data_IF_696109652291
#
_entry.id   IF_696109652291
#
_cell.length_a   1.000
_cell.length_b   1.000
_cell.length_c   1.000
_cell.angle_alpha   90.00
_cell.angle_beta   90.00
_cell.angle_gamma   90.00
#
_symmetry.space_group_name_H-M   'P 1'
#
loop_
_entity.id
_entity.type
_entity.pdbx_description
1 polymer ?
#
# COMPACT_ATOMS: atom_id res chain seq x y z
N UNK A 1 -34.39 -7.40 -23.96
CA UNK A 1 -34.34 -7.04 -22.84
C UNK A 1 -34.76 -6.75 -21.36
N UNK A 2 -34.81 -7.93 -20.53
CA UNK A 2 -35.86 -7.62 -19.25
C UNK A 2 -35.34 -6.58 -18.85
N UNK A 3 -36.14 -5.65 -18.10
CA UNK A 3 -36.41 -4.52 -17.05
C UNK A 3 -34.97 -4.19 -15.85
N UNK A 4 -34.80 -3.50 -15.22
CA UNK A 4 -34.20 -3.44 -14.11
C UNK A 4 -34.98 -3.95 -12.93
N UNK A 5 -35.16 -4.59 -12.57
CA UNK A 5 -35.50 -5.05 -11.19
C UNK A 5 -35.16 -4.57 -9.69
N UNK A 6 -35.76 -4.59 -8.43
CA UNK A 6 -35.35 -4.15 -7.29
C UNK A 6 -34.54 -5.39 -6.86
N UNK A 7 -33.95 -5.30 -5.71
CA UNK A 7 -32.72 -6.38 -5.17
C UNK A 7 -33.60 -7.82 -4.97
N UNK A 8 -34.97 -7.19 -4.31
CA UNK A 8 -35.37 -8.41 -3.70
C UNK A 8 -36.13 -9.24 -5.06
N UNK A 9 -36.10 -8.40 -5.88
CA UNK A 9 -36.76 -9.32 -7.19
C UNK A 9 -35.32 -10.05 -7.95
N UNK A 10 -34.10 -9.34 -7.52
CA UNK A 10 -33.20 -9.72 -7.98
C UNK A 10 -32.38 -11.21 -8.07
N UNK A 11 -33.17 -11.23 -6.53
CA UNK A 11 -32.41 -12.39 -5.48
C UNK A 11 -33.36 -13.57 -5.30
N UNK A 12 -34.62 -13.29 -5.66
CA UNK A 12 -35.83 -14.16 -5.89
C UNK A 12 -35.12 -15.51 -6.22
N UNK A 13 -34.68 -15.45 -7.25
CA UNK A 13 -34.40 -17.08 -7.72
C UNK A 13 -33.41 -17.62 -6.87
N UNK A 14 -32.85 -17.06 -5.73
CA UNK A 14 -31.57 -17.05 -5.30
C UNK A 14 -31.63 -17.90 -3.97
N UNK A 15 -33.01 -17.67 -3.47
CA UNK A 15 -33.38 -18.20 -2.14
C UNK A 15 -33.30 -19.63 -1.39
N UNK A 16 -33.04 -20.33 -2.55
CA UNK A 16 -32.76 -21.68 -2.52
C UNK A 16 -31.20 -22.36 -2.93
N UNK A 17 -30.17 -20.49 -3.08
CA UNK A 17 -28.93 -21.41 -3.70
C UNK A 17 -28.04 -20.77 -2.63
N UNK A 18 -28.47 -19.65 -2.08
CA UNK A 18 -27.38 -18.52 -1.31
C UNK A 18 -28.44 -18.61 -0.12
N UNK A 19 -28.29 -19.04 1.25
CA UNK A 19 -28.88 -19.55 2.48
C UNK A 19 -28.83 -17.98 3.20
N UNK A 20 -30.23 -17.54 3.75
CA UNK A 20 -30.67 -16.72 4.11
C UNK A 20 -30.56 -15.31 3.59
N UNK A 21 -30.52 -15.43 1.87
CA UNK A 21 -30.06 -14.20 1.43
C UNK A 21 -31.14 -13.19 1.32
N UNK A 22 -32.43 -13.39 2.12
CA UNK A 22 -33.43 -12.26 2.39
C UNK A 22 -33.04 -11.29 3.13
N UNK A 23 -32.16 -12.16 4.53
CA UNK A 23 -32.24 -11.23 5.52
C UNK A 23 -31.01 -10.09 4.97
N UNK A 24 -30.23 -10.75 4.31
CA UNK A 24 -28.83 -9.76 4.22
C UNK A 24 -29.32 -8.93 3.19
N UNK A 25 -30.28 -9.19 2.12
CA UNK A 25 -31.14 -8.08 1.47
C UNK A 25 -31.26 -7.05 2.42
N UNK A 26 -32.48 -7.44 2.76
CA UNK A 26 -33.09 -6.07 3.42
C UNK A 26 -32.16 -5.23 4.73
N UNK A 27 -30.66 -6.29 5.27
CA UNK A 27 -29.79 -5.19 5.80
C UNK A 27 -29.15 -4.58 5.32
N UNK A 28 -28.33 -4.80 3.69
CA UNK A 28 -27.43 -3.63 2.76
C UNK A 28 -28.84 -3.16 1.89
N UNK A 29 -29.64 -3.28 2.09
CA UNK A 29 -31.03 -2.04 1.27
C UNK A 29 -30.83 -0.91 2.70
N UNK A 30 -31.16 -1.26 3.99
CA UNK A 30 -31.13 -0.37 4.58
C UNK A 30 -30.29 0.77 5.20
N UNK A 31 -28.91 -0.05 4.58
CA UNK A 31 -28.01 0.81 4.05
C UNK A 31 -27.44 1.72 3.53
N UNK A 32 -27.92 1.14 2.29
CA UNK A 32 -27.96 2.13 1.05
C UNK A 32 -29.16 3.03 0.74
N UNK A 33 -29.63 2.95 1.53
CA UNK A 33 -30.95 4.02 1.70
C UNK A 33 -30.67 5.25 0.85
N UNK A 34 -29.62 5.53 1.21
CA UNK A 34 -28.74 7.12 0.45
C UNK A 34 -27.63 7.12 0.31
N UNK A 35 -27.58 6.36 -1.36
CA UNK A 35 -26.34 6.34 -2.20
C UNK A 35 -25.43 7.55 -2.17
N UNK A 36 -24.21 7.36 -2.14
CA UNK A 36 -23.50 8.71 -2.14
C UNK A 36 -23.58 8.98 -3.54
N UNK A 37 -23.50 8.88 -4.87
CA UNK A 37 -23.72 9.13 -5.99
C UNK A 37 -25.07 8.97 -6.67
N UNK A 38 -25.12 8.82 -7.75
CA UNK A 38 -26.10 8.64 -8.29
C UNK A 38 -27.19 7.22 -8.78
N UNK A 39 -26.37 6.51 -7.98
CA UNK A 39 -26.65 5.45 -8.03
C UNK A 39 -27.68 4.82 -7.00
N UNK A 40 -28.93 4.43 -7.71
CA UNK A 40 -29.99 4.32 -6.99
C UNK A 40 -30.00 2.75 -5.73
N UNK A 41 -30.70 2.84 -4.78
CA UNK A 41 -30.64 2.42 -3.52
C UNK A 41 -30.69 0.92 -4.17
N UNK A 42 -31.09 -0.09 -4.98
CA UNK A 42 -30.91 -1.30 -5.41
C UNK A 42 -29.73 -1.55 -5.86
N UNK A 43 -29.39 -0.77 -6.89
CA UNK A 43 -27.90 -0.83 -7.55
C UNK A 43 -26.89 -0.75 -6.64
N UNK A 44 -26.59 0.21 -5.53
CA UNK A 44 -25.43 0.34 -4.54
C UNK A 44 -25.89 -0.52 -3.31
N UNK A 45 -26.76 -1.24 -2.99
CA UNK A 45 -27.26 -2.29 -2.18
C UNK A 45 -27.04 -3.89 -2.92
N UNK A 46 -26.60 -3.84 -4.18
CA UNK A 46 -26.33 -5.19 -4.95
C UNK A 46 -24.89 -5.12 -4.58
N UNK A 47 -23.98 -3.87 -4.75
CA UNK A 47 -22.72 -3.93 -5.02
C UNK A 47 -22.38 -4.48 -3.07
N UNK A 48 -23.19 -3.44 -2.06
CA UNK A 48 -23.12 -4.10 -0.65
C UNK A 48 -23.11 -5.20 -0.38
N UNK A 49 -24.68 -5.60 -0.85
CA UNK A 49 -24.47 -7.45 -0.74
C UNK A 49 -23.37 -8.33 -1.11
N UNK A 50 -22.86 -8.11 -2.30
CA UNK A 50 -21.63 -8.68 -3.24
C UNK A 50 -20.42 -8.59 -2.37
N UNK A 51 -19.97 -7.31 -1.41
CA UNK A 51 -18.81 -7.59 -0.41
C UNK A 51 -18.87 -7.37 1.10
N UNK A 52 -20.59 -7.91 1.15
CA UNK A 52 -20.76 -8.26 2.47
C UNK A 52 -20.28 -10.29 2.86
N UNK A 53 -19.68 -10.48 3.78
CA UNK A 53 -19.29 -11.56 4.25
C UNK A 53 -19.95 -12.03 5.48
N UNK A 54 -20.42 -13.34 5.56
CA UNK A 54 -21.23 -13.68 6.99
C UNK A 54 -20.93 -15.58 6.83
N UNK A 55 -21.21 -15.49 8.13
CA UNK A 55 -20.56 -16.82 8.48
C UNK A 55 -22.22 -17.99 8.20
N UNK A 56 -21.36 -19.33 8.00
CA UNK A 56 -20.32 -19.69 7.59
C UNK A 56 -19.76 -18.78 6.11
N UNK A 57 -18.53 -18.82 5.77
CA UNK A 57 -18.21 -18.09 4.74
C UNK A 57 -18.45 -18.57 3.71
N UNK A 58 -18.54 -19.49 3.32
CA UNK A 58 -19.13 -20.78 1.94
C UNK A 58 -20.34 -20.38 1.69
N UNK A 59 -21.51 -19.89 2.59
CA UNK A 59 -22.67 -19.66 2.29
C UNK A 59 -22.68 -18.15 2.10
N UNK A 60 -21.53 -17.31 1.82
CA UNK A 60 -21.83 -15.92 0.98
C UNK A 60 -21.99 -15.79 0.20
N UNK A 61 -23.21 -14.74 -0.39
CA UNK A 61 -23.45 -14.70 -2.17
C UNK A 61 -22.05 -14.24 -2.75
N UNK A 62 -20.74 -13.95 -2.50
CA UNK A 62 -19.90 -13.76 -2.82
C UNK A 62 -19.23 -14.99 -3.03
N UNK A 63 -18.61 -16.12 -1.97
CA UNK A 63 -18.16 -17.33 -2.51
C UNK A 63 -19.40 -18.17 -3.67
N UNK A 64 -20.84 -18.26 -3.27
CA UNK A 64 -21.50 -18.86 -3.95
C UNK A 64 -21.38 -18.64 -5.92
N UNK A 65 -21.62 -17.13 -5.37
CA UNK A 65 -21.66 -16.81 -7.23
C UNK A 65 -20.83 -17.03 -8.07
N UNK A 66 -19.13 -16.79 -7.23
CA UNK A 66 -17.66 -16.68 -8.28
C UNK A 66 -17.57 -17.92 -8.12
N UNK A 67 -18.15 -18.62 -7.27
CA UNK A 67 -18.30 -20.73 -8.12
C UNK A 67 -18.83 -21.18 -9.04
N UNK A 68 -20.17 -20.49 -9.00
CA UNK A 68 -21.16 -20.40 -9.80
C UNK A 68 -20.14 -19.97 -11.03
N UNK A 69 -19.67 -18.86 -11.15
CA UNK A 69 -18.97 -18.05 -12.31
C UNK A 69 -17.87 -18.86 -13.46
N UNK A 70 -17.23 -19.49 -11.84
CA UNK A 70 -16.26 -20.25 -12.62
C UNK A 70 -16.29 -21.57 -12.86
N UNK A 71 -17.55 -22.22 -12.91
CA UNK A 71 -18.11 -23.23 -13.56
C UNK A 71 -18.28 -23.89 -14.73
N UNK A 72 -17.84 -24.73 -15.17
CA UNK A 72 -18.05 -25.34 -16.67
C UNK A 72 -19.57 -25.29 -17.43
N UNK A 73 -20.71 -25.15 -15.96
CA UNK A 73 -22.06 -25.47 -16.21
C UNK A 73 -22.73 -24.27 -16.32
N UNK A 74 -22.84 -24.40 -17.34
CA UNK A 74 -23.29 -22.56 -18.09
C UNK A 74 -24.77 -22.89 -17.25
N UNK A 75 -25.42 -23.40 -17.14
CA UNK A 75 -26.76 -23.65 -17.14
C UNK A 75 -27.46 -23.28 -15.51
N UNK A 76 -26.28 -23.28 -14.71
CA UNK A 76 -26.40 -22.76 -13.26
C UNK A 76 -26.09 -21.31 -12.94
N UNK A 77 -25.74 -20.93 -14.34
CA UNK A 77 -26.36 -19.30 -13.94
C UNK A 77 -27.32 -18.54 -14.44
N UNK A 78 -28.20 -19.21 -14.57
CA UNK A 78 -28.96 -18.89 -15.27
C UNK A 78 -30.67 -18.15 -13.88
N UNK A 79 -30.42 -18.59 -12.56
CA UNK A 79 -30.73 -18.27 -11.53
C UNK A 79 -30.11 -16.99 -11.04
N UNK A 80 -29.28 -16.93 -11.26
CA UNK A 80 -28.07 -15.71 -11.32
C UNK A 80 -28.36 -14.20 -12.10
N UNK A 81 -28.55 -14.51 -13.44
CA UNK A 81 -29.51 -13.46 -14.18
C UNK A 81 -29.82 -12.32 -14.04
N UNK A 82 -30.47 -11.85 -13.37
CA UNK A 82 -31.07 -10.74 -12.45
C UNK A 82 -30.25 -10.28 -11.74
N UNK A 83 -29.55 -10.69 -10.86
CA UNK A 83 -28.58 -10.20 -9.62
C UNK A 83 -27.53 -9.69 -10.61
N UNK A 84 -26.67 -10.63 -12.01
CA UNK A 84 -25.62 -10.03 -12.42
C UNK A 84 -26.43 -8.65 -12.87
N UNK A 85 -27.41 -8.29 -13.86
CA UNK A 85 -28.18 -7.84 -14.32
C UNK A 85 -27.53 -6.63 -13.68
N UNK A 86 -28.39 -6.42 -12.39
CA UNK A 86 -28.48 -5.17 -11.90
C UNK A 86 -27.17 -4.85 -10.63
N UNK A 87 -25.97 -5.55 -10.80
CA UNK A 87 -24.87 -5.36 -10.03
C UNK A 87 -23.95 -4.97 -11.55
N UNK A 88 -24.23 -5.25 -12.49
CA UNK A 88 -23.53 -5.27 -13.59
C UNK A 88 -23.54 -3.36 -14.22
N UNK A 89 -25.21 -3.41 -14.12
CA UNK A 89 -26.02 -2.14 -14.51
C UNK A 89 -25.28 -1.31 -13.48
N UNK A 90 -24.94 -1.48 -12.38
CA UNK A 90 -24.42 -0.42 -10.94
C UNK A 90 -23.39 -0.06 -11.32
N UNK A 91 -22.52 -1.13 -11.51
CA UNK A 91 -20.82 -0.99 -12.01
C UNK A 91 -20.62 -0.37 -13.21
N UNK A 92 -21.79 -0.71 -14.01
CA UNK A 92 -21.43 0.30 -15.37
C UNK A 92 -21.50 1.75 -15.67
N UNK A 93 -22.09 2.04 -14.18
CA UNK A 93 -21.81 3.80 -13.78
C UNK A 93 -21.01 4.27 -12.50
N UNK A 94 -20.40 3.68 -12.20
CA UNK A 94 -18.98 3.98 -11.94
C UNK A 94 -17.76 4.03 -12.93
N UNK A 95 -17.29 5.09 -12.66
CA UNK A 95 -16.07 5.35 -13.65
C UNK A 95 -15.39 4.53 -13.64
N UNK A 96 -14.67 3.51 -14.99
CA UNK A 96 -13.83 2.79 -14.90
C UNK A 96 -12.46 3.25 -14.46
N UNK A 97 -11.14 2.44 -13.94
CA UNK A 97 -10.03 3.08 -13.43
C UNK A 97 -9.03 2.07 -13.90
N UNK A 98 -7.96 2.61 -14.10
CA UNK A 98 -7.13 2.13 -14.78
C UNK A 98 -5.38 2.13 -13.81
N UNK A 99 -5.09 0.74 -13.00
CA UNK A 99 -4.30 0.80 -12.58
C UNK A 99 -3.94 -0.73 -12.20
N UNK A 100 -2.90 -0.89 -11.60
CA UNK A 100 -2.51 -2.12 -10.82
C UNK A 100 -3.01 -2.67 -9.66
N UNK A 101 -3.83 -3.83 -9.32
CA UNK A 101 -4.62 -4.45 -8.59
C UNK A 101 -3.87 -5.08 -7.74
N UNK A 102 -4.13 -5.63 -6.79
CA UNK A 102 -3.09 -7.02 -6.15
C UNK A 102 -4.48 -8.23 -5.63
N UNK A 103 -4.51 -9.21 -6.00
CA UNK A 103 -5.24 -10.21 -5.60
C UNK A 103 -4.78 -11.19 -4.67
N UNK A 104 -4.67 -11.97 -3.50
CA UNK A 104 -4.02 -12.89 -2.96
C UNK A 104 -5.19 -14.03 -3.07
N UNK A 105 -4.58 -15.31 -3.38
CA UNK A 105 -5.33 -16.55 -3.32
C UNK A 105 -4.26 -17.84 -2.53
N UNK A 106 -5.31 -18.07 -1.73
CA UNK A 106 -5.01 -19.03 -0.82
C UNK A 106 -5.08 -20.56 -1.64
N UNK A 107 -3.81 -21.45 -1.68
CA UNK A 107 -4.29 -22.74 -2.72
C UNK A 107 -4.46 -22.83 -3.98
N UNK A 108 -3.47 -22.01 -4.84
CA UNK A 108 -3.26 -22.22 -6.12
C UNK A 108 -2.33 -23.33 -6.87
N UNK A 109 -2.57 -24.39 -7.34
CA UNK A 109 -2.03 -25.91 -7.21
C UNK A 109 -0.91 -25.68 -8.29
N UNK A 110 -0.05 -26.27 -8.26
CA UNK A 110 1.04 -26.97 -9.30
C UNK A 110 0.28 -27.30 -10.29
N UNK A 111 -0.68 -28.08 -10.36
CA UNK A 111 -1.81 -28.43 -11.56
C UNK A 111 -2.43 -27.30 -12.51
N UNK A 112 -2.20 -26.27 -12.01
CA UNK A 112 -2.75 -25.26 -12.60
C UNK A 112 -1.67 -24.23 -13.50
N UNK A 113 -0.19 -24.57 -13.14
CA UNK A 113 1.18 -23.85 -13.74
C UNK A 113 1.11 -23.56 -15.26
N UNK A 114 0.42 -24.56 -15.57
CA UNK A 114 -0.13 -24.63 -17.72
C UNK A 114 -0.69 -23.81 -17.72
N UNK A 115 -1.96 -23.12 -17.23
CA UNK A 115 -2.77 -22.00 -17.25
C UNK A 115 -2.37 -20.86 -16.99
N UNK A 116 -0.90 -20.56 -16.53
CA UNK A 116 -0.20 -19.20 -16.32
C UNK A 116 1.00 -19.34 -16.84
N UNK A 117 1.33 -19.96 -17.83
CA UNK A 117 2.28 -19.62 -18.75
C UNK A 117 2.55 -18.32 -19.55
N UNK A 118 3.77 -17.92 -19.19
CA UNK A 118 4.21 -16.36 -19.97
C UNK A 118 3.28 -16.58 -21.23
N UNK A 119 2.77 -15.50 -21.93
CA UNK A 119 1.91 -15.61 -23.05
C UNK A 119 0.56 -15.93 -23.52
N UNK A 120 0.29 -16.81 -22.32
CA UNK A 120 -1.00 -17.37 -22.62
C UNK A 120 -1.83 -16.17 -21.85
N UNK A 121 -2.92 -16.14 -22.99
CA UNK A 121 -4.13 -15.41 -22.67
C UNK A 121 -5.29 -16.30 -21.81
N UNK A 122 -5.87 -15.90 -21.19
CA UNK A 122 -7.22 -16.35 -20.15
C UNK A 122 -8.44 -15.19 -19.86
N UNK A 123 -9.29 -15.91 -19.35
CA UNK A 123 -10.54 -15.10 -19.28
C UNK A 123 -10.61 -15.38 -17.73
N UNK A 124 -10.66 -14.34 -16.96
CA UNK A 124 -10.87 -14.04 -15.34
C UNK A 124 -12.41 -14.07 -15.51
N UNK A 125 -13.01 -14.95 -15.17
CA UNK A 125 -14.44 -15.51 -14.79
C UNK A 125 -15.30 -14.96 -13.62
N UNK A 126 -14.76 -14.87 -12.74
CA UNK A 126 -15.20 -13.96 -11.75
C UNK A 126 -15.38 -12.82 -11.49
N UNK A 127 -16.11 -12.47 -10.37
CA UNK A 127 -15.71 -11.02 -9.81
C UNK A 127 -14.43 -11.06 -8.93
N UNK A 128 -13.53 -9.98 -8.20
CA UNK A 128 -12.62 -10.19 -7.77
C UNK A 128 -12.51 -9.04 -6.83
N UNK A 129 -12.60 -8.55 -6.22
CA UNK A 129 -12.06 -7.75 -5.14
C UNK A 129 -10.79 -7.90 -4.92
N UNK A 130 -10.00 -6.28 -5.70
CA UNK A 130 -8.60 -6.31 -5.61
C UNK A 130 -8.41 -5.30 -4.34
N UNK A 131 -7.22 -5.52 -3.91
CA UNK A 131 -6.64 -4.47 -3.04
C UNK A 131 -6.04 -3.43 -3.97
N UNK A 132 -6.18 -2.02 -4.16
CA UNK A 132 -5.21 -1.57 -4.86
C UNK A 132 -3.61 -0.85 -3.81
N UNK A 133 -3.40 -1.59 -2.87
CA UNK A 133 -2.16 -1.48 -1.93
C UNK A 133 -1.50 -3.24 -2.15
N UNK A 134 -0.32 -3.51 -2.74
CA UNK A 134 0.14 -4.74 -2.72
C UNK A 134 0.45 -5.33 -1.66
N UNK A 135 0.47 -4.97 -0.29
CA UNK A 135 1.03 -5.24 1.11
C UNK A 135 0.04 -6.04 1.66
N UNK A 136 -1.20 -6.05 1.46
CA UNK A 136 -2.03 -6.78 1.45
C UNK A 136 -2.04 -8.49 1.49
N UNK A 137 -1.00 -8.50 0.82
CA UNK A 137 -0.19 -9.84 0.50
C UNK A 137 0.84 -10.71 2.04
N UNK A 138 1.10 -9.76 2.71
CA UNK A 138 1.76 -9.88 4.07
C UNK A 138 0.74 -9.95 4.97
N UNK A 139 -0.31 -9.62 4.77
CA UNK A 139 -1.50 -10.15 6.13
C UNK A 139 -2.58 -11.15 6.30
N UNK A 140 -2.46 -11.52 7.17
CA UNK A 140 -2.48 -13.33 7.57
C UNK A 140 -3.75 -13.54 7.47
N UNK A 141 -4.74 -12.20 6.99
CA UNK A 141 -6.47 -12.97 6.90
C UNK A 141 -6.56 -12.49 5.08
N UNK A 142 -5.67 -12.12 4.79
CA UNK A 142 -5.29 -12.08 3.34
C UNK A 142 -4.73 -12.77 2.04
N UNK A 143 -3.40 -12.98 2.15
CA UNK A 143 -2.70 -14.18 1.62
C UNK A 143 -2.42 -15.65 2.62
N UNK A 144 -2.16 -15.26 3.89
CA UNK A 144 -1.51 -16.02 5.12
C UNK A 144 0.00 -15.87 4.40
N UNK A 145 0.78 -16.50 5.86
CA UNK A 145 2.46 -16.19 6.14
C UNK A 145 2.63 -18.12 5.41
N UNK A 146 2.28 -19.01 5.50
CA UNK A 146 2.46 -20.19 5.38
C UNK A 146 1.76 -20.80 4.25
N UNK A 147 2.40 -22.36 3.31
CA UNK A 147 1.84 -22.92 2.86
C UNK A 147 1.79 -22.27 1.18
N UNK A 148 0.81 -23.20 0.54
CA UNK A 148 1.12 -22.15 -0.96
C UNK A 148 -0.04 -21.25 -1.27
N UNK A 149 0.17 -20.38 -2.20
CA UNK A 149 -0.31 -19.21 -2.28
C UNK A 149 0.27 -18.29 -3.22
N UNK A 150 -0.50 -17.63 -3.35
CA UNK A 150 -0.45 -17.04 -5.21
C UNK A 150 -0.99 -15.78 -5.43
N UNK A 151 -0.10 -14.59 -5.41
CA UNK A 151 -0.36 -13.51 -5.44
C UNK A 151 -0.27 -12.70 -7.16
N UNK A 152 -1.56 -12.52 -7.64
CA UNK A 152 -1.61 -11.48 -8.68
C UNK A 152 -1.24 -10.52 -9.04
N UNK A 153 -0.70 -9.73 -9.49
CA UNK A 153 -0.17 -8.61 -10.07
C UNK A 153 -1.08 -8.19 -11.37
N UNK A 154 -2.37 -7.23 -10.95
CA UNK A 154 -3.46 -6.62 -12.38
C UNK A 154 -3.13 -5.94 -12.73
N UNK A 155 -2.35 -5.29 -14.07
CA UNK A 155 -3.09 -4.28 -14.15
C UNK A 155 -4.10 -4.22 -15.44
N UNK A 156 -5.31 -3.41 -14.60
CA UNK A 156 -6.28 -3.65 -15.17
C UNK A 156 -6.70 -1.82 -15.40
N UNK A 157 -7.58 -1.81 -16.74
CA UNK A 157 -8.17 -0.99 -17.39
C UNK A 157 -9.66 -0.55 -16.94
N UNK A 158 -10.38 -1.63 -16.46
CA UNK A 158 -11.82 -1.81 -16.24
C UNK A 158 -12.10 -1.73 -14.89
N UNK A 159 -11.23 -1.94 -14.29
CA UNK A 159 -11.53 -1.72 -12.62
C UNK A 159 -12.72 -0.80 -11.95
N UNK A 160 -13.22 -1.41 -10.81
CA UNK A 160 -14.69 -0.47 -10.56
C UNK A 160 -14.03 0.19 -9.36
N UNK A 161 -13.88 1.57 -8.60
CA UNK A 161 -14.06 1.78 -7.44
C UNK A 161 -15.03 1.37 -6.48
N UNK A 162 -15.42 0.75 -5.80
CA UNK A 162 -16.69 -0.02 -5.17
C UNK A 162 -16.63 0.73 -3.62
N UNK A 163 -15.12 1.33 -3.24
CA UNK A 163 -15.46 1.46 -1.97
C UNK A 163 -16.48 2.18 -0.79
N UNK A 164 -17.40 3.21 -2.31
CA UNK A 164 -18.61 3.90 -1.19
C UNK A 164 -19.78 3.23 -1.28
N UNK A 165 -19.74 2.27 -1.81
CA UNK A 165 -20.76 1.43 -2.00
C UNK A 165 -20.32 -0.15 -1.39
N UNK A 166 -19.26 -0.21 -0.94
CA UNK A 166 -19.01 -1.76 -0.03
C UNK A 166 -19.55 -1.99 1.12
N UNK A 167 -19.84 -2.99 1.52
CA UNK A 167 -19.92 -3.16 2.89
C UNK A 167 -19.02 -3.29 3.70
N UNK A 168 -17.96 -2.58 3.61
CA UNK A 168 -16.70 -2.45 4.01
C UNK A 168 -16.19 -0.78 3.97
N UNK A 169 -17.15 0.53 4.73
CA UNK A 169 -16.75 1.38 4.46
C UNK A 169 -15.22 2.36 4.83
N UNK A 170 -14.31 1.49 4.63
CA UNK A 170 -13.13 1.66 5.52
C UNK A 170 -11.97 1.10 4.24
N UNK A 171 -12.04 0.62 3.16
CA UNK A 171 -11.38 -0.23 1.99
C UNK A 171 -11.36 0.46 1.02
N UNK A 172 -10.29 0.39 0.40
CA UNK A 172 -10.33 1.15 -0.74
C UNK A 172 -10.21 0.04 -1.77
N UNK A 173 -11.15 -0.49 -2.05
CA UNK A 173 -11.50 -1.44 -3.04
C UNK A 173 -11.56 -1.38 -4.51
N UNK A 174 -11.34 -1.71 -5.21
CA UNK A 174 -11.63 -2.21 -6.71
C UNK A 174 -11.57 -3.68 -6.86
N UNK A 175 -12.88 -3.71 -7.71
CA UNK A 175 -13.45 -4.43 -8.09
C UNK A 175 -13.52 -4.87 -9.51
N UNK A 176 -12.53 -6.08 -10.24
CA UNK A 176 -12.24 -6.33 -11.41
C UNK A 176 -13.27 -7.37 -12.06
N UNK A 177 -14.28 -6.82 -13.18
CA UNK A 177 -15.21 -7.28 -13.25
C UNK A 177 -15.39 -8.81 -13.56
N UNK A 178 -16.49 -9.73 -13.60
CA UNK A 178 -16.25 -11.17 -14.33
C UNK A 178 -15.79 -11.46 -16.04
N UNK A 179 -15.37 -12.48 -16.40
CA UNK A 179 -14.93 -12.07 -17.87
C UNK A 179 -14.22 -11.32 -18.20
N UNK A 180 -13.47 -11.07 -17.54
CA UNK A 180 -12.10 -10.09 -17.70
C UNK A 180 -11.29 -10.79 -18.68
N UNK A 181 -10.91 -10.26 -19.86
CA UNK A 181 -9.35 -11.09 -20.62
C UNK A 181 -8.28 -10.15 -20.56
N UNK A 182 -6.82 -11.37 -19.71
CA UNK A 182 -6.09 -11.20 -19.46
C UNK A 182 -5.15 -11.67 -20.08
N UNK A 183 -4.04 -11.14 -20.32
CA UNK A 183 -2.34 -11.80 -20.64
C UNK A 183 -1.46 -11.92 -19.83
N UNK A 184 -0.92 -13.67 -19.58
CA UNK A 184 0.27 -13.64 -18.76
C UNK A 184 1.36 -13.14 -18.88
N UNK A 185 1.67 -12.04 -18.27
CA UNK A 185 3.00 -10.88 -18.74
C UNK A 185 4.26 -11.73 -17.86
N UNK A 186 4.67 -11.83 -16.40
CA UNK A 186 5.83 -12.78 -15.95
C UNK A 186 5.15 -13.92 -14.95
N UNK A 187 5.71 -14.62 -14.72
CA UNK A 187 5.40 -15.69 -13.49
C UNK A 187 6.52 -16.04 -12.67
N UNK A 188 6.73 -15.78 -11.21
CA UNK A 188 7.92 -15.92 -10.49
C UNK A 188 7.16 -16.81 -9.13
N UNK A 189 7.97 -17.65 -8.99
CA UNK A 189 8.21 -18.20 -7.63
C UNK A 189 9.20 -17.82 -6.57
N UNK A 190 9.08 -17.09 -5.22
CA UNK A 190 9.26 -16.76 -4.47
C UNK A 190 9.59 -18.05 -3.45
N UNK A 191 10.62 -17.37 -2.26
CA UNK A 191 10.71 -18.49 -1.28
C UNK A 191 9.40 -18.47 -0.35
N UNK A 192 8.93 -19.79 0.67
CA UNK A 192 8.06 -20.25 1.14
C UNK A 192 6.43 -20.35 0.14
N UNK A 193 6.94 -21.12 -0.95
CA UNK A 193 6.03 -21.32 -1.36
C UNK A 193 5.19 -20.00 -2.24
N UNK A 194 5.22 -19.04 -2.50
CA UNK A 194 4.86 -17.87 -2.90
C UNK A 194 4.89 -18.27 -4.39
N UNK A 195 3.73 -18.04 -5.16
CA UNK A 195 3.72 -17.47 -6.74
C UNK A 195 3.60 -16.34 -7.04
N UNK A 196 3.94 -15.79 -7.81
CA UNK A 196 3.71 -14.19 -8.42
C UNK A 196 3.50 -14.28 -9.76
N UNK A 197 2.23 -13.90 -9.81
CA UNK A 197 1.88 -13.88 -11.49
C UNK A 197 1.55 -12.17 -11.91
N UNK A 198 2.32 -11.71 -12.90
CA UNK A 198 1.62 -10.49 -13.48
C UNK A 198 0.99 -10.59 -14.50
N UNK A 199 -0.24 -10.05 -14.72
CA UNK A 199 -1.03 -10.35 -15.35
C UNK A 199 -1.59 -8.78 -16.11
N UNK A 200 -1.71 -8.55 -17.43
CA UNK A 200 -2.17 -7.32 -17.59
C UNK A 200 -3.68 -7.71 -18.61
N UNK A 201 -4.84 -6.59 -18.13
CA UNK A 201 -6.08 -6.80 -18.82
C UNK A 201 -5.55 -6.60 -20.29
N UNK A 202 -6.55 -7.21 -20.99
CA UNK A 202 -6.32 -6.89 -22.57
C UNK A 202 -7.76 -7.06 -23.23
N UNK A 203 -7.95 -5.78 -24.00
CA UNK A 203 -9.15 -5.15 -24.95
C UNK A 203 -9.72 -7.03 -25.21
N UNK A 204 -10.98 -6.86 -25.58
CA UNK A 204 -11.62 -7.63 -25.72
C UNK A 204 -12.45 -7.55 -26.87
N UNK A 205 -12.99 -7.59 -27.83
CA UNK A 205 -14.31 -7.65 -28.34
C UNK A 205 -15.44 -8.08 -28.00
N UNK A 206 -15.80 -8.58 -26.93
CA UNK A 206 -17.05 -9.09 -26.40
C UNK A 206 -17.01 -7.69 -25.01
N UNK A 207 -17.07 -6.81 -25.69
CA UNK A 207 -17.64 -5.67 -23.60
C UNK A 207 -18.20 -6.13 -23.22
N UNK A 208 -18.13 -6.59 -21.84
CA UNK A 208 -19.35 -6.98 -21.05
C UNK A 208 -20.02 -5.57 -20.82
N UNK A 209 -19.60 -4.43 -20.29
CA UNK A 209 -19.74 -3.24 -20.21
C UNK A 209 -18.90 -1.93 -20.74
N UNK A 210 -20.42 -1.40 -21.52
CA UNK A 210 -19.81 -0.47 -21.97
C UNK A 210 -19.84 0.91 -21.41
N UNK A 211 -19.01 2.14 -20.55
CA UNK A 211 -19.46 2.89 -20.23
C UNK A 211 -20.41 4.05 -20.70
N UNK A 212 -21.47 4.09 -19.95
CA UNK A 212 -22.89 5.00 -20.41
C UNK A 212 -22.19 6.35 -20.11
N UNK A 213 -21.76 6.89 -21.36
CA UNK A 213 -21.11 7.74 -21.39
C UNK A 213 -22.17 8.86 -21.75
N UNK A 214 -22.28 9.91 -21.06
CA UNK A 214 -22.79 11.26 -20.93
C UNK A 214 -21.62 12.27 -21.37
N UNK A 215 -21.94 13.06 -22.53
CA UNK A 215 -21.00 14.00 -22.68
C UNK A 215 -19.60 13.52 -24.37
N UNK A 216 -20.19 14.39 -25.42
CA UNK A 216 -20.02 13.94 -26.45
C UNK A 216 -18.59 14.94 -26.74
N UNK A 217 -17.05 14.19 -26.89
CA UNK A 217 -16.23 14.93 -27.85
C UNK A 217 -15.84 14.32 -29.06
N UNK A 218 -16.00 15.66 -29.81
CA UNK A 218 -15.64 15.37 -31.46
C UNK A 218 -14.47 15.16 -31.95
N UNK A 219 -14.46 14.02 -33.11
CA UNK A 219 -13.64 13.88 -34.26
C UNK A 219 -12.45 14.41 -34.29
N UNK A 220 -11.37 14.05 -34.95
CA UNK A 220 -10.00 14.03 -35.22
C UNK A 220 -8.86 13.97 -34.40
N UNK A 221 -7.70 12.79 -34.62
CA UNK A 221 -6.80 12.79 -34.90
C UNK A 221 -6.14 11.46 -35.44
N UNK A 222 -5.89 11.26 -36.65
CA UNK A 222 -5.29 10.05 -36.92
C UNK A 222 -3.74 9.74 -36.70
N UNK A 223 -3.48 8.93 -36.25
CA UNK A 223 -2.63 7.56 -36.41
C UNK A 223 -0.91 8.80 -36.07
N UNK A 224 0.15 8.15 -35.72
CA UNK A 224 1.31 8.48 -35.96
C UNK A 224 2.55 7.48 -34.81
N UNK A 225 3.02 6.69 -35.51
CA UNK A 225 4.09 5.85 -34.60
C UNK A 225 4.82 6.59 -33.26
N UNK A 226 5.00 5.89 -32.76
CA UNK A 226 6.35 5.46 -31.39
C UNK A 226 6.41 5.10 -30.41
N UNK A 227 7.04 3.70 -30.44
CA UNK A 227 6.97 3.08 -28.91
C UNK A 227 8.31 4.00 -28.41
N UNK A 228 7.92 4.69 -27.06
CA UNK A 228 8.66 5.39 -26.08
C UNK A 228 8.07 5.77 -25.00
N UNK A 229 8.29 4.95 -23.79
CA UNK A 229 7.55 5.43 -22.50
C UNK A 229 6.87 5.18 -21.86
N UNK A 230 6.56 3.96 -21.11
CA UNK A 230 5.69 4.25 -20.03
C UNK A 230 6.46 5.67 -19.47
N UNK A 231 4.99 6.52 -19.32
CA UNK A 231 4.65 7.41 -17.97
C UNK A 231 3.43 8.38 -18.61
N UNK A 232 2.04 7.77 -18.25
CA UNK A 232 0.57 8.97 -17.93
C UNK A 232 -0.32 7.53 -17.62
N UNK A 233 -0.81 7.60 -16.41
CA UNK A 233 -1.88 8.69 -15.82
C UNK A 233 -1.43 9.15 -14.51
N UNK A 234 -1.30 10.81 -14.95
CA UNK A 234 -1.41 11.76 -14.08
C UNK A 234 -2.84 11.78 -14.09
N UNK A 235 -4.03 11.23 -13.52
CA UNK A 235 -5.25 11.24 -13.33
C UNK A 235 -5.96 11.84 -11.56
N UNK A 236 -4.86 11.02 -10.55
CA UNK A 236 -5.43 10.81 -9.48
C UNK A 236 -5.26 12.03 -8.65
N UNK A 237 -4.08 12.64 -8.56
CA UNK A 237 -3.71 13.78 -7.66
C UNK A 237 -4.21 15.65 -8.65
N UNK A 238 -4.67 15.57 -9.70
CA UNK A 238 -4.99 17.01 -10.53
C UNK A 238 -6.26 17.35 -9.73
N UNK A 239 -7.05 16.41 -9.46
CA UNK A 239 -8.36 16.55 -8.99
C UNK A 239 -8.46 17.21 -7.69
N UNK A 240 -7.35 16.84 -6.57
CA UNK A 240 -7.24 17.11 -5.24
C UNK A 240 -6.52 19.15 -5.99
N UNK A 241 -5.65 19.19 -6.32
CA UNK A 241 -5.24 20.75 -6.51
C UNK A 241 -6.62 21.46 -6.48
N UNK A 242 -7.23 21.55 -7.24
CA UNK A 242 -8.57 22.32 -7.83
C UNK A 242 -9.39 22.56 -6.72
N UNK A 243 -9.61 21.85 -5.47
CA UNK A 243 -10.73 21.47 -4.21
C UNK A 243 -9.40 21.93 -2.94
N UNK A 244 -8.19 21.87 -3.10
CA UNK A 244 -7.31 22.64 -1.90
C UNK A 244 -7.61 23.97 -1.01
N UNK A 245 -8.18 23.72 0.00
CA UNK A 245 -8.45 25.11 0.39
C UNK A 245 -7.56 25.31 1.05
N UNK A 246 -6.37 24.83 1.98
CA UNK A 246 -5.34 25.44 2.85
C UNK A 246 -4.35 26.51 2.19
N UNK A 247 -4.75 27.48 1.62
CA UNK A 247 -3.66 28.68 0.99
C UNK A 247 -2.18 28.93 1.69
N UNK A 248 -2.58 29.15 2.99
CA UNK A 248 -0.88 29.33 3.71
C UNK A 248 -0.23 27.92 2.91
N UNK A 249 -0.37 27.14 3.13
CA UNK A 249 0.35 25.53 2.83
C UNK A 249 0.47 25.32 1.35
N UNK A 250 -0.57 25.99 0.21
CA UNK A 250 -0.32 25.87 -1.26
C UNK A 250 0.76 27.23 -1.72
N UNK A 251 0.95 28.46 -0.48
CA UNK A 251 2.03 29.48 -0.76
C UNK A 251 2.98 28.64 -0.69
N UNK A 252 3.08 28.21 0.64
CA UNK A 252 4.48 27.72 1.15
C UNK A 252 5.47 26.69 -0.21
N UNK A 253 4.38 25.60 -0.62
CA UNK A 253 4.33 25.02 -1.75
C UNK A 253 5.10 25.67 -3.04
N UNK A 254 4.45 26.81 -3.53
CA UNK A 254 4.79 27.24 -4.53
C UNK A 254 5.96 28.20 -4.28
N UNK A 255 5.75 28.66 -3.21
CA UNK A 255 7.67 29.13 -3.25
C UNK A 255 8.58 27.82 -3.13
N UNK A 256 8.78 26.97 -2.77
CA UNK A 256 9.72 25.72 -2.61
C UNK A 256 10.17 26.02 -4.76
N UNK A 257 11.00 26.17 -5.01
CA UNK A 257 11.83 26.44 -6.34
C UNK A 257 12.25 24.22 -6.55
N UNK A 258 12.31 24.62 -8.03
CA UNK A 258 12.75 23.07 -8.47
C UNK A 258 13.78 22.67 -7.82
N UNK A 259 14.47 21.45 -7.03
CA UNK A 259 15.24 20.43 -6.56
C UNK A 259 15.72 21.75 -5.42
N UNK A 260 15.06 22.31 -4.30
CA UNK A 260 15.47 22.99 -3.29
C UNK A 260 14.55 22.34 -2.00
N UNK A 261 14.95 23.14 -1.15
CA UNK A 261 14.62 21.97 0.64
C UNK A 261 13.13 22.97 0.67
N UNK A 262 12.19 22.12 0.64
CA UNK A 262 10.63 22.41 1.50
C UNK A 262 10.51 22.21 2.88
N UNK A 263 10.59 23.50 3.84
CA UNK A 263 10.28 23.50 4.87
C UNK A 263 8.91 23.62 5.76
N UNK A 264 7.87 22.55 6.08
CA UNK A 264 6.11 22.53 6.14
C UNK A 264 6.77 22.05 7.84
N UNK A 265 7.49 22.00 8.37
CA UNK A 265 7.50 22.05 10.02
C UNK A 265 6.38 22.54 10.75
N UNK A 266 6.01 21.83 11.85
CA UNK A 266 5.26 23.01 12.90
C UNK A 266 3.34 22.94 12.27
N UNK A 267 3.26 22.28 11.13
CA UNK A 267 2.10 22.36 10.52
C UNK A 267 1.13 20.82 11.00
N UNK A 268 -0.07 21.31 11.45
CA UNK A 268 -0.73 19.97 11.58
C UNK A 268 -1.07 19.79 10.10
N UNK A 269 -1.22 18.36 9.40
CA UNK A 269 -1.70 18.53 8.27
C UNK A 269 -2.08 17.16 8.70
N UNK A 270 -3.49 17.60 7.74
CA UNK A 270 -4.88 16.46 7.47
C UNK A 270 -4.24 15.35 6.14
N UNK A 271 -4.91 14.74 6.24
CA UNK A 271 -4.39 13.23 4.84
C UNK A 271 -4.20 14.62 3.74
N UNK A 272 -5.62 15.50 3.27
CA UNK A 272 -5.76 15.85 1.67
C UNK A 272 -4.23 17.00 1.97
N UNK A 273 -4.11 17.51 2.83
CA UNK A 273 -2.76 18.56 2.57
C UNK A 273 -1.30 17.57 2.86
N UNK A 274 -1.10 16.09 3.52
CA UNK A 274 0.02 15.48 3.27
C UNK A 274 -0.36 15.30 1.33
N UNK A 275 -1.33 14.48 1.25
CA UNK A 275 -1.95 14.12 -0.15
C UNK A 275 -1.25 15.43 -1.66
N UNK A 276 -1.68 16.53 -1.07
CA UNK A 276 -1.19 17.94 -1.72
C UNK A 276 0.87 18.24 -2.00
N UNK A 277 1.55 18.01 -0.59
CA UNK A 277 2.24 18.01 -0.16
C UNK A 277 3.58 16.89 -1.52
N UNK A 278 2.65 15.44 -0.76
CA UNK A 278 3.58 14.49 -1.71
C UNK A 278 3.16 14.57 -3.43
N UNK A 279 2.10 15.12 -4.05
CA UNK A 279 1.89 15.69 -5.19
C UNK A 279 2.96 16.34 -5.69
N UNK A 280 3.21 17.43 -5.08
CA UNK A 280 3.61 19.17 -5.52
C UNK A 280 5.06 19.01 -5.42
N UNK A 281 5.21 18.20 -4.44
CA UNK A 281 6.64 18.26 -3.79
C UNK A 281 7.36 16.74 -4.32
N UNK A 282 6.89 15.79 -3.71
CA UNK A 282 7.31 14.48 -3.95
C UNK A 282 7.44 14.03 -5.65
N UNK A 283 6.56 13.42 -5.76
CA UNK A 283 5.74 13.33 -7.13
C UNK A 283 6.05 14.18 -8.22
N UNK A 284 5.99 15.28 -8.25
CA UNK A 284 6.40 16.32 -9.22
C UNK A 284 7.82 16.95 -8.84
N UNK A 285 8.83 16.03 -8.30
CA UNK A 285 10.14 16.23 -8.00
C UNK A 285 10.89 17.63 -7.99
N UNK A 286 9.71 18.10 -7.02
CA UNK A 286 10.34 19.90 -6.46
C UNK A 286 11.48 19.99 -5.70
N UNK A 287 11.64 19.36 -4.78
CA UNK A 287 12.68 18.95 -3.62
C UNK A 287 13.54 18.03 -3.35
N UNK A 288 14.70 18.14 -2.76
CA UNK A 288 15.71 17.29 -2.19
C UNK A 288 15.60 17.25 -1.12
N UNK A 289 15.03 18.10 0.15
CA UNK A 289 14.70 17.71 1.12
C UNK A 289 13.37 18.09 1.48
N UNK A 290 12.63 17.17 2.44
CA UNK A 290 11.16 17.52 2.90
C UNK A 290 11.34 17.46 4.30
N UNK A 291 10.69 18.35 5.09
CA UNK A 291 11.10 18.91 6.63
C UNK A 291 9.44 18.55 6.90
N UNK A 292 8.74 17.58 7.82
CA UNK A 292 7.38 17.65 7.76
C UNK A 292 7.40 17.51 9.78
N UNK A 293 8.51 18.22 10.10
CA UNK A 293 8.67 18.11 12.17
C UNK A 293 7.21 18.05 12.56
N UNK A 294 6.81 17.83 13.80
CA UNK A 294 5.57 18.31 14.77
C UNK A 294 4.19 18.75 13.32
N UNK A 295 4.06 17.80 12.53
CA UNK A 295 2.94 17.58 11.88
C UNK A 295 1.36 17.22 11.76
N UNK A 296 1.44 16.70 13.25
CA UNK A 296 0.11 15.67 13.99
C UNK A 296 0.23 14.44 12.50
N UNK A 297 1.55 14.20 11.87
CA UNK A 297 1.18 12.93 10.91
C UNK A 297 0.55 12.14 11.28
N UNK A 298 0.12 10.44 11.00
CA UNK A 298 -0.08 9.41 11.44
C UNK A 298 0.61 8.71 10.47
N UNK A 299 0.51 6.82 10.58
CA UNK A 299 0.81 5.86 9.62
C UNK A 299 0.17 6.22 8.31
N UNK A 300 -1.19 6.64 8.28
CA UNK A 300 -1.59 6.79 6.82
C UNK A 300 -0.94 8.41 6.51
N UNK A 301 -0.47 8.93 6.66
CA UNK A 301 -0.13 10.10 6.56
C UNK A 301 1.60 9.69 5.50
N UNK A 302 2.17 8.51 6.37
CA UNK A 302 3.76 8.21 6.41
C UNK A 302 3.36 7.13 5.02
N UNK A 303 1.72 6.20 4.83
CA UNK A 303 1.83 5.67 3.54
C UNK A 303 1.99 6.21 2.57
N UNK A 304 1.37 7.74 2.83
CA UNK A 304 0.97 8.24 1.49
C UNK A 304 2.49 9.00 0.48
N UNK A 305 3.03 9.51 1.81
CA UNK A 305 4.65 9.48 1.20
C UNK A 305 5.44 8.20 0.58
N UNK A 306 5.10 6.93 1.53
CA UNK A 306 6.02 5.87 1.05
C UNK A 306 5.99 5.94 -0.20
N UNK A 307 4.48 5.99 -0.68
CA UNK A 307 4.35 5.50 -2.01
C UNK A 307 4.74 6.12 -2.79
N UNK A 308 4.93 7.54 -2.67
CA UNK A 308 5.62 8.62 -3.62
C UNK A 308 6.95 7.93 -3.65
N UNK A 309 7.56 7.80 -2.65
CA UNK A 309 9.08 7.79 -2.66
C UNK A 309 9.43 6.80 -3.48
N UNK A 310 8.77 5.60 -3.91
CA UNK A 310 9.14 4.47 -4.94
C UNK A 310 9.63 4.53 -6.12
N UNK A 311 9.02 6.17 -6.81
CA UNK A 311 9.34 6.87 -7.95
C UNK A 311 9.99 7.51 -8.02
N UNK A 312 10.30 8.39 -6.53
CA UNK A 312 11.22 9.59 -6.80
C UNK A 312 12.70 9.43 -6.53
N UNK A 313 13.27 9.94 -7.15
CA UNK A 313 14.51 9.80 -7.89
C UNK A 313 15.51 11.42 -7.58
N UNK A 314 15.08 12.18 -6.67
CA UNK A 314 15.34 13.06 -6.09
C UNK A 314 15.16 13.80 -5.01
N UNK A 315 14.52 13.40 -3.78
CA UNK A 315 14.63 13.50 -3.04
C UNK A 315 15.93 12.73 -1.74
N UNK A 316 16.88 13.51 -1.11
CA UNK A 316 17.98 13.18 -0.49
C UNK A 316 17.23 13.19 1.16
N UNK A 317 16.57 13.88 1.45
CA UNK A 317 16.41 13.76 2.84
C UNK A 317 14.58 13.97 3.21
N UNK A 318 14.67 13.48 4.26
CA UNK A 318 13.28 13.33 4.78
C UNK A 318 13.07 13.47 6.31
N UNK A 319 12.38 14.52 6.74
CA UNK A 319 12.70 14.89 8.49
C UNK A 319 11.17 14.92 8.70
N UNK A 320 10.50 13.77 9.83
CA UNK A 320 9.52 13.34 9.63
C UNK A 320 9.62 13.10 11.91
N UNK A 321 10.10 14.15 11.74
CA UNK A 321 10.58 13.61 13.84
C UNK A 321 8.75 14.35 14.51
N UNK A 322 8.93 13.80 15.97
CA UNK A 322 7.74 14.81 16.20
C UNK A 322 6.47 14.33 15.59
N UNK A 323 6.28 13.45 14.92
CA UNK A 323 4.66 12.96 14.31
C UNK A 323 4.30 12.01 15.32
N UNK A 324 2.99 10.74 14.98
CA UNK A 324 2.63 10.01 15.53
C UNK A 324 2.55 8.60 14.34
N UNK A 325 3.91 8.74 13.84
CA UNK A 325 4.09 7.00 12.76
C UNK A 325 3.82 6.16 13.15
N UNK A 326 3.99 5.47 14.34
CA UNK A 326 4.59 4.74 15.08
C UNK A 326 4.91 3.34 14.28
N UNK A 327 4.87 2.11 14.68
CA UNK A 327 5.39 1.03 14.10
C UNK A 327 4.89 1.00 12.58
N UNK A 328 3.41 0.95 12.63
CA UNK A 328 3.14 1.28 10.91
C UNK A 328 3.52 1.63 9.87
N UNK A 329 3.65 3.03 9.91
CA UNK A 329 4.15 4.58 9.23
C UNK A 329 5.57 3.95 9.36
N UNK A 330 6.66 3.47 9.94
CA UNK A 330 7.77 3.19 10.30
C UNK A 330 7.69 1.78 8.84
N UNK A 331 7.00 0.94 9.13
CA UNK A 331 6.96 -0.10 8.09
C UNK A 331 6.68 0.37 7.02
N UNK A 332 5.85 1.20 6.84
CA UNK A 332 5.69 2.19 5.23
C UNK A 332 6.78 2.17 4.74
N UNK A 333 7.51 3.26 5.72
CA UNK A 333 8.52 3.85 4.94
C UNK A 333 9.74 2.81 5.11
N UNK A 334 10.02 1.80 5.54
CA UNK A 334 11.29 0.99 5.36
C UNK A 334 11.03 -0.05 4.36
N UNK A 335 9.66 -0.11 4.18
CA UNK A 335 9.81 -1.24 2.61
C UNK A 335 9.34 -0.45 1.40
N UNK A 336 9.45 1.33 1.51
CA UNK A 336 9.87 1.83 0.35
C UNK A 336 11.13 2.34 -0.09
N UNK A 337 11.61 2.41 1.35
CA UNK A 337 13.68 2.49 1.14
C UNK A 337 14.28 0.94 0.75
N UNK A 338 13.80 -0.06 1.13
CA UNK A 338 14.11 -1.42 0.60
C UNK A 338 14.21 -2.06 -0.62
N UNK A 339 13.22 -1.10 -1.51
CA UNK A 339 13.24 -0.85 -2.75
C UNK A 339 13.82 -0.90 -3.61
N UNK A 340 14.61 -1.64 -4.36
CA UNK A 340 16.06 -0.98 -5.66
C UNK A 340 15.72 0.09 -6.40
N UNK A 341 15.06 0.72 -6.49
CA UNK A 341 14.72 1.82 -7.31
C UNK A 341 14.63 3.51 -6.40
N UNK A 342 14.41 3.22 -5.02
CA UNK A 342 14.66 4.48 -4.52
C UNK A 342 16.86 4.99 -4.01
N UNK A 343 17.15 5.30 -4.89
CA UNK A 343 18.63 5.39 -5.11
C UNK A 343 19.08 6.35 -4.61
N UNK A 344 18.22 7.90 -3.87
CA UNK A 344 18.95 9.15 -3.77
C UNK A 344 18.75 9.02 -2.30
N UNK A 345 17.63 8.82 -1.48
CA UNK A 345 17.38 9.29 -0.23
C UNK A 345 18.53 8.41 0.72
N UNK A 346 19.27 9.96 1.45
CA UNK A 346 20.15 9.52 2.22
C UNK A 346 20.59 10.06 3.69
N UNK A 347 19.17 10.80 4.14
CA UNK A 347 18.82 11.15 5.47
C UNK A 347 17.17 11.02 5.63
N UNK A 348 17.12 10.43 6.89
CA UNK A 348 16.13 10.16 7.12
C UNK A 348 15.90 10.51 9.23
N UNK A 349 15.23 11.12 9.37
CA UNK A 349 14.47 11.31 11.14
C UNK A 349 13.48 10.80 11.10
N UNK A 350 13.18 9.73 11.99
CA UNK A 350 12.44 9.44 13.12
C UNK A 350 11.92 9.68 13.96
N UNK A 351 12.91 10.32 14.90
CA UNK A 351 12.79 10.69 16.35
C UNK A 351 11.45 10.97 16.95
N UNK A 352 11.22 10.75 18.00
CA UNK A 352 9.81 11.10 19.04
C UNK A 352 8.28 10.52 17.45
N UNK A 353 8.60 9.19 17.28
CA UNK A 353 7.15 8.90 16.71
C UNK A 353 6.80 7.53 17.14
N UNK A 354 6.56 7.69 18.40
CA UNK A 354 6.35 6.32 19.02
C UNK A 354 6.91 4.58 18.30
N UNK A 355 8.09 4.86 17.87
CA UNK A 355 8.44 3.61 17.25
C UNK A 355 8.82 2.50 18.09
N UNK A 356 8.46 1.83 18.30
CA UNK A 356 8.96 0.23 19.29
C UNK A 356 9.59 -0.45 18.81
N UNK A 357 10.02 -1.82 19.52
CA UNK A 357 11.66 -2.78 18.97
C UNK A 357 10.85 -3.45 17.39
N UNK A 358 9.34 -3.41 17.53
CA UNK A 358 8.78 -4.32 16.06
C UNK A 358 8.84 -2.74 14.68
N UNK A 359 8.82 -1.72 15.35
CA UNK A 359 9.50 -0.55 13.90
C UNK A 359 11.02 -0.74 14.10
N UNK A 360 11.77 -0.72 15.16
CA UNK A 360 13.53 -1.08 15.20
C UNK A 360 13.27 -2.55 14.00
N UNK A 361 12.75 -3.01 14.15
CA UNK A 361 12.89 -4.54 13.35
C UNK A 361 12.79 -4.46 12.17
N UNK A 362 11.54 -3.57 11.34
CA UNK A 362 11.11 -3.26 10.15
C UNK A 362 12.48 -2.12 9.41
N UNK A 363 13.07 -1.62 10.66
CA UNK A 363 13.91 0.07 9.52
C UNK A 363 15.47 -1.41 9.78
N UNK A 364 15.71 -2.33 10.42
CA UNK A 364 16.73 -3.17 10.60
C UNK A 364 16.84 -3.92 9.32
N UNK A 365 15.67 -4.25 8.95
CA UNK A 365 15.77 -5.16 7.35
C UNK A 365 15.52 -4.71 6.76
N UNK A 366 15.29 -2.75 6.73
CA UNK A 366 15.46 -2.26 5.50
C UNK A 366 16.88 -2.12 4.98
N UNK A 367 17.54 -2.04 5.83
CA UNK A 367 18.95 -1.59 6.47
C UNK A 367 20.02 -2.86 5.54
N UNK A 368 19.26 -3.92 5.34
CA UNK A 368 19.71 -5.24 5.22
C UNK A 368 20.23 -4.93 3.65
N UNK A 369 19.28 -4.72 2.79
CA UNK A 369 19.56 -3.67 1.52
C UNK A 369 19.56 -2.10 1.10
N UNK A 370 18.92 -2.14 1.61
CA UNK A 370 19.59 -0.49 1.34
C UNK A 370 20.70 0.36 1.44
N UNK A 371 21.36 0.67 0.54
CA UNK A 371 22.74 1.32 0.12
C UNK A 371 23.14 2.72 0.38
N UNK A 372 22.17 3.50 0.55
CA UNK A 372 21.86 4.68 0.47
C UNK A 372 22.24 5.88 1.49
N UNK A 373 21.34 5.05 2.63
CA UNK A 373 20.98 5.90 3.43
C UNK A 373 22.32 5.83 4.36
N UNK A 374 22.52 7.10 4.90
CA UNK A 374 23.70 7.60 5.54
C UNK A 374 23.94 8.09 6.78
N UNK A 375 22.35 8.29 7.13
CA UNK A 375 21.97 9.26 8.18
C UNK A 375 20.38 8.52 8.66
N UNK A 376 20.57 7.68 10.22
CA UNK A 376 19.39 7.65 10.27
C UNK A 376 19.12 8.15 12.14
N UNK A 377 18.16 8.70 11.97
CA UNK A 377 17.48 9.50 13.40
C UNK A 377 16.46 8.57 14.33
N UNK A 378 16.87 8.28 15.40
CA UNK A 378 15.44 7.12 16.10
C UNK A 378 15.11 7.83 17.54
N UNK A 379 15.63 8.79 17.92
CA UNK A 379 16.00 9.77 19.41
C UNK A 379 14.00 9.62 19.72
N UNK A 380 14.11 9.42 20.85
CA UNK A 380 13.31 9.67 21.60
C UNK A 380 11.84 9.14 21.11
N UNK A 381 12.13 7.48 20.84
CA UNK A 381 11.03 6.10 20.62
C UNK A 381 11.30 5.07 21.84
N UNK A 382 10.34 4.60 21.64
CA UNK A 382 10.25 3.63 22.49
C UNK A 382 10.81 1.95 22.58
N UNK A 383 12.25 2.27 21.57
CA UNK A 383 13.03 1.46 21.16
C UNK A 383 13.85 0.30 22.71
N UNK A 384 13.96 -0.35 22.12
CA UNK A 384 14.51 -1.62 23.95
C UNK A 384 15.73 -2.09 23.46
N UNK A 385 16.20 -3.04 24.01
CA UNK A 385 17.04 -3.64 24.47
C UNK A 385 17.04 -4.69 23.09
N UNK A 386 15.87 -5.09 22.59
CA UNK A 386 15.58 -5.93 22.03
C UNK A 386 15.18 -5.63 19.98
N UNK A 387 15.44 -4.23 19.96
CA UNK A 387 14.82 -3.27 18.90
C UNK A 387 16.59 -2.97 18.66
N UNK A 388 17.28 -2.57 19.93
CA UNK A 388 18.97 -2.30 19.57
C UNK A 388 19.40 -3.11 18.85
N UNK A 389 19.03 -4.59 19.16
CA UNK A 389 20.01 -6.08 18.87
C UNK A 389 19.55 -5.56 17.50
N UNK A 390 18.39 -5.93 17.06
CA UNK A 390 18.19 -6.06 15.59
C UNK A 390 19.30 -4.86 14.69
N UNK A 391 18.87 -3.74 15.22
CA UNK A 391 19.37 -2.66 14.88
C UNK A 391 21.01 -2.87 14.16
N UNK A 392 21.45 -3.49 15.52
CA UNK A 392 22.84 -3.68 15.74
C UNK A 392 23.67 -4.93 14.80
N UNK A 393 22.48 -5.75 14.83
CA UNK A 393 23.22 -7.16 14.09
C UNK A 393 22.83 -7.11 12.68
N UNK A 394 22.22 -5.84 11.97
CA UNK A 394 22.14 -5.78 10.40
C UNK A 394 23.21 -4.80 10.32
N UNK A 395 23.78 -3.57 11.19
CA UNK A 395 24.52 -2.98 11.05
C UNK A 395 26.60 -3.44 11.15
N UNK A 396 26.40 -4.83 11.78
CA UNK A 396 27.24 -5.75 11.75
C UNK A 396 27.77 -6.01 11.02
N UNK A 397 26.60 -6.73 10.59
CA UNK A 397 26.79 -8.27 9.02
C UNK A 397 26.65 -8.03 7.94
N UNK A 398 26.07 -6.89 7.43
CA UNK A 398 24.73 -6.43 6.30
C UNK A 398 25.17 -5.23 6.16
N UNK A 399 24.57 -4.13 6.64
CA UNK A 399 25.03 -2.79 6.37
C UNK A 399 26.43 -2.41 6.52
N UNK A 400 26.84 -1.48 5.15
CA UNK A 400 27.79 -1.20 5.51
C UNK A 400 27.90 0.83 4.58
N UNK A 401 26.93 0.71 4.76
CA UNK A 401 26.52 2.29 4.53
C UNK A 401 25.99 3.51 5.19
N UNK A 402 25.13 3.02 6.45
CA UNK A 402 25.30 4.20 7.10
C UNK A 402 25.93 4.19 8.20
N UNK A 403 26.50 6.09 8.37
CA UNK A 403 27.25 6.32 8.77
C UNK A 403 27.13 7.17 10.11
N UNK A 404 25.61 7.64 10.25
CA UNK A 404 25.27 8.34 11.45
C UNK A 404 23.75 7.37 11.86
N UNK A 405 24.16 6.87 12.94
CA UNK A 405 22.91 6.39 13.85
C UNK A 405 22.79 7.29 15.45
N UNK A 406 21.11 7.62 15.49
CA UNK A 406 21.23 8.57 16.65
C UNK A 406 20.27 7.34 17.16
N UNK A 407 20.31 7.26 18.66
CA UNK A 407 19.19 6.39 19.43
C UNK A 407 19.05 7.15 20.76
N UNK A 408 19.37 8.58 20.74
CA UNK A 408 19.08 9.58 21.90
C UNK A 408 17.89 9.28 22.56
N UNK A 409 17.73 9.07 24.11
CA UNK A 409 16.42 9.32 24.58
C UNK A 409 15.72 7.70 24.23
N UNK A 410 16.16 6.55 23.98
CA UNK A 410 15.79 5.37 23.98
C UNK A 410 16.00 5.30 25.06
N UNK A 411 15.66 3.70 25.42
CA UNK A 411 16.16 2.85 27.29
C UNK A 411 16.84 1.44 27.03
N UNK A 412 18.01 1.76 27.21
CA UNK A 412 18.72 0.49 27.27
C UNK A 412 19.38 0.14 28.60
N UNK A 413 18.83 0.07 29.48
CA UNK A 413 18.92 -0.37 31.15
C UNK A 413 19.64 -1.56 31.07
N UNK A 414 19.69 -2.74 30.35
CA UNK A 414 20.50 -4.12 30.72
C UNK A 414 22.31 -3.62 30.04
N UNK A 415 22.61 -4.57 30.55
CA UNK A 415 24.32 -5.18 30.19
C UNK A 415 24.09 -5.82 28.94
N UNK A 416 22.97 -6.30 28.94
CA UNK A 416 22.81 -7.24 26.93
C UNK A 416 23.12 -6.24 26.64
N UNK A 417 22.45 -4.71 26.59
CA UNK A 417 22.28 -3.38 25.51
C UNK A 417 24.10 -3.18 25.25
N UNK A 418 24.68 -3.13 26.48
CA UNK A 418 25.84 -2.33 26.31
C UNK A 418 26.91 -3.65 25.75
N UNK A 419 26.90 -5.05 25.82
CA UNK A 419 27.28 -5.90 24.81
C UNK A 419 27.36 -5.80 23.58
N UNK A 420 25.91 -5.94 23.25
CA UNK A 420 25.56 -5.21 21.92
C UNK A 420 26.72 -4.01 21.31
N UNK A 421 26.25 -2.98 21.78
CA UNK A 421 26.90 -2.02 21.69
C UNK A 421 28.73 -1.73 21.42
N UNK A 422 28.81 -3.00 22.75
CA UNK A 422 30.65 -3.08 22.49
C UNK A 422 30.90 -3.80 21.14
N UNK A 423 29.65 -4.68 20.67
CA UNK A 423 30.29 -5.53 19.44
C UNK A 423 29.69 -5.35 18.61
N UNK A 424 29.00 -3.90 18.16
CA UNK A 424 28.98 -3.18 17.45
C UNK A 424 30.18 -2.30 16.94
N UNK A 425 30.53 -1.61 17.75
CA UNK A 425 31.51 -0.94 17.84
C UNK A 425 32.93 -1.60 17.92
N UNK A 426 33.14 -3.20 17.62
CA UNK A 426 34.50 -3.88 16.91
C UNK A 426 33.94 -4.09 15.92
N UNK A 427 33.10 -4.22 15.60
CA UNK A 427 32.49 -5.30 14.29
C UNK A 427 32.24 -4.14 12.96
N UNK A 428 31.60 -3.11 13.45
CA UNK A 428 31.05 -2.22 12.55
C UNK A 428 32.46 -1.28 12.08
N UNK A 429 32.14 -1.09 10.40
CA UNK A 429 32.98 -0.72 9.89
C UNK A 429 32.46 0.87 9.21
N UNK A 430 31.39 0.92 9.12
CA UNK A 430 30.93 2.38 8.24
C UNK A 430 30.31 3.49 9.32
N UNK A 431 29.81 3.01 10.41
CA UNK A 431 29.45 4.16 11.16
C UNK A 431 30.50 4.75 11.89
N UNK A 432 30.87 6.21 11.68
CA UNK A 432 31.48 7.36 12.17
C UNK A 432 31.00 8.06 13.37
N UNK A 433 29.66 8.01 13.57
CA UNK A 433 29.09 8.53 14.93
C UNK A 433 27.93 7.89 15.22
N UNK A 434 27.46 7.81 16.30
CA UNK A 434 26.80 7.34 17.36
C UNK A 434 26.48 7.98 18.25
N UNK A 435 24.83 8.04 18.42
CA UNK A 435 24.33 9.12 19.67
C UNK A 435 23.77 8.29 20.72
N UNK A 436 24.00 8.05 21.70
CA UNK A 436 23.12 7.74 22.86
C UNK A 436 23.09 8.13 24.17
N UNK A 437 23.23 9.25 23.94
CA UNK A 437 22.31 10.53 24.66
C UNK A 437 21.54 9.96 25.73
N UNK A 438 21.06 10.28 26.97
CA UNK A 438 19.90 9.88 27.98
C UNK A 438 19.46 8.63 27.36
N UNK A 439 20.70 7.29 27.26
CA UNK A 439 19.71 5.93 27.07
C UNK A 439 19.60 5.33 28.09
N UNK A 440 20.02 5.86 29.31
CA UNK A 440 19.52 4.73 30.78
C UNK A 440 20.87 4.12 31.14
N UNK A 441 21.94 3.97 30.47
CA UNK A 441 22.88 3.74 30.83
C UNK A 441 23.85 3.76 32.20
N UNK A 442 24.28 2.33 32.71
CA UNK A 442 25.09 2.83 34.24
C UNK A 442 26.15 3.59 33.50
N UNK A 443 26.93 4.24 34.56
CA UNK A 443 28.09 5.02 34.56
C UNK A 443 29.56 4.37 34.02
N UNK A 444 29.41 3.17 34.83
CA UNK A 444 30.18 1.82 34.27
C UNK A 444 30.19 1.72 33.05
N UNK A 445 28.88 1.04 32.34
CA UNK A 445 28.56 1.63 30.61
C UNK A 445 29.05 2.38 30.18
N UNK A 446 29.22 3.76 30.43
CA UNK A 446 29.30 4.54 29.55
C UNK A 446 30.83 4.64 29.49
N UNK A 447 31.97 4.33 30.35
CA UNK A 447 33.11 4.55 30.40
C UNK A 447 33.57 3.75 29.77
N UNK A 448 33.19 2.28 29.41
CA UNK A 448 33.29 1.06 29.58
C UNK A 448 33.01 1.43 27.57
N UNK A 449 32.13 2.35 27.06
CA UNK A 449 31.89 2.66 25.76
C UNK A 449 33.19 3.85 25.45
N UNK A 450 33.08 4.78 26.17
CA UNK A 450 34.21 6.14 25.93
C UNK A 450 35.65 5.36 25.96
N UNK A 451 35.73 4.65 26.09
CA UNK A 451 37.16 3.51 26.76
C UNK A 451 37.97 2.66 24.90
N UNK A 452 36.19 2.00 24.74
CA UNK A 452 36.36 1.57 23.70
C UNK A 452 36.66 2.73 22.22
N UNK A 453 36.13 3.38 22.55
CA UNK A 453 36.14 4.55 21.00
C UNK A 453 37.31 5.38 20.68
N UNK A 454 38.02 5.45 22.19
CA UNK A 454 39.34 6.46 21.88
C UNK A 454 40.24 5.45 20.84
N UNK A 455 40.13 4.43 20.38
CA UNK A 455 41.04 3.92 19.61
C UNK A 455 40.70 3.99 18.09
N UNK A 456 39.24 4.15 18.03
CA UNK A 456 38.41 4.35 16.69
C UNK A 456 38.97 5.76 16.18
N UNK A 457 39.44 5.81 15.18
CA UNK A 457 40.25 7.15 14.24
C UNK A 457 39.06 7.66 13.78
N UNK A 458 38.49 8.75 13.75
CA UNK A 458 37.13 9.56 12.77
C UNK A 458 36.15 9.18 13.52
N UNK A 459 35.73 8.43 14.33
CA UNK A 459 34.33 8.19 14.65
C UNK A 459 34.09 9.52 16.67
N UNK A 460 33.15 9.43 16.24
CA UNK A 460 32.35 10.17 17.72
C UNK A 460 31.31 9.38 18.28
N UNK A 461 31.65 9.60 19.45
CA UNK A 461 30.58 8.83 20.64
C UNK A 461 30.16 9.79 21.64
N UNK A 462 28.19 10.41 21.02
CA UNK A 462 28.10 11.11 22.19
C UNK A 462 26.76 10.61 22.72
N UNK A 463 27.41 10.86 24.48
CA UNK A 463 26.75 10.02 25.34
C UNK A 463 26.78 10.78 26.94
N UNK A 464 26.48 10.85 27.59
CA UNK A 464 26.26 11.23 28.84
C UNK A 464 27.80 11.54 29.68
#
# INVERSE_FOLDING_TARGET
KKPLVTLEEATKPLENIVPRISTYVYVVKERAKNPPDDLSVDESASIALYTMEWEPYTDSLYYILNNTLRSEDRKSLKPWFLYLKLICTALSRLPSIELTVYRGVKNIIESEHEKYKVGKRLVWWGFSSCSVIREVSEDELFLGQTGLRTLFIIDCMTGKDIGKHSYFKKEQEVLLLPATHVEVISYEQEENNLHVIYLQEIESSHILLESISSVKKSQDLKASSIWKSSLRAPIVYATVLERYRNNKLRECILRCKPESDAYLNGRRLTKHDVESVVQQLVIDKQCRALFLRESHMTSEGAMIISEALRNNNTLVKLFLSHNKLGDDGTKFLARALSYDNNSTLRELSLGHNGITDQGAEYLAKMLESNVTLTYLWLGSNKISDRGLERLCEVLINKNKTLQILSLEWNKFPSDRSVNILVDLLKNNKSLTQLNLENCKLSKFSVEKLKILTKTKKNFELIIN
#
